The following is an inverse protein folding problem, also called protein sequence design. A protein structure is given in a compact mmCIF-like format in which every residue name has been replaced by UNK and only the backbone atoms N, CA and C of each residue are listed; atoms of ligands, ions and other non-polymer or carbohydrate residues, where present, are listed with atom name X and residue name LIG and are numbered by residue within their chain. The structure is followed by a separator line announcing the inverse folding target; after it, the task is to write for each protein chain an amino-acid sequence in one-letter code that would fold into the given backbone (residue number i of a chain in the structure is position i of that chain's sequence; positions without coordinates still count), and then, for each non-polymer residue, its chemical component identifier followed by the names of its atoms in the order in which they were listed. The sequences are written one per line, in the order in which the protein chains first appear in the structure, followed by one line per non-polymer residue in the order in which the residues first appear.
data_IF_152278321794
#
_entry.id   IF_152278321794
#
_cell.length_a   1.000
_cell.length_b   1.000
_cell.length_c   1.000
_cell.angle_alpha   90.00
_cell.angle_beta   90.00
_cell.angle_gamma   90.00
#
_symmetry.space_group_name_H-M   'P 1'
#
loop_
_entity.id
_entity.type
_entity.pdbx_description
1 polymer ?
#
# COMPACT_ATOMS: atom_id res chain seq x y z
N UNK A 1 -5.48 56.15 64.03
CA UNK A 1 -4.48 56.45 64.14
C UNK A 1 -4.17 54.61 63.66
N UNK A 2 -3.50 55.09 61.90
CA UNK A 2 -2.40 54.66 62.23
C UNK A 2 -1.93 52.91 61.54
N UNK A 3 -1.59 52.12 60.64
CA UNK A 3 -0.81 52.78 59.63
C UNK A 3 -1.05 51.55 59.03
N UNK A 4 -1.03 51.89 57.06
CA UNK A 4 -0.56 50.83 56.35
C UNK A 4 1.19 49.90 56.63
N UNK A 5 1.02 48.58 56.16
CA UNK A 5 2.82 48.20 55.27
C UNK A 5 2.38 47.35 54.18
N UNK A 6 3.23 47.33 53.01
CA UNK A 6 2.82 45.93 51.65
C UNK A 6 3.67 45.16 52.06
N UNK A 7 3.16 43.82 52.18
CA UNK A 7 4.04 43.05 51.22
C UNK A 7 3.39 42.22 50.11
N UNK A 8 4.13 41.85 48.85
CA UNK A 8 3.87 41.17 47.30
C UNK A 8 4.42 40.01 47.56
N UNK A 9 3.23 39.13 46.89
CA UNK A 9 3.62 38.72 45.78
C UNK A 9 3.44 37.28 45.57
N UNK A 10 2.28 37.47 44.22
CA UNK A 10 2.80 36.14 42.83
C UNK A 10 2.14 34.74 43.72
N UNK A 11 1.31 34.29 43.00
CA UNK A 11 0.72 33.55 42.43
C UNK A 11 -0.25 32.83 42.32
N UNK A 12 -0.60 33.11 40.82
CA UNK A 12 -1.42 32.85 39.66
C UNK A 12 -1.84 31.29 40.18
N UNK A 13 -3.03 31.10 39.77
CA UNK A 13 -3.59 30.20 38.49
C UNK A 13 -4.67 29.99 38.84
N UNK A 14 -5.56 30.32 37.90
CA UNK A 14 -7.25 30.37 37.47
C UNK A 14 -7.23 28.38 36.82
N UNK A 15 -7.77 27.90 37.84
CA UNK A 15 -8.28 26.63 37.08
C UNK A 15 -9.37 26.73 36.79
N UNK A 16 -9.83 26.73 35.37
CA UNK A 16 -10.96 26.99 34.64
C UNK A 16 -11.77 25.82 34.68
N UNK A 17 -12.52 25.28 35.62
CA UNK A 17 -14.13 24.05 35.43
C UNK A 17 -14.27 23.48 33.74
N UNK A 18 -14.29 22.26 33.62
CA UNK A 18 -14.30 21.60 32.37
C UNK A 18 -15.83 21.97 32.17
N UNK A 19 -16.49 22.40 31.09
CA UNK A 19 -17.82 22.80 31.00
C UNK A 19 -17.69 21.93 29.51
N UNK A 20 -19.23 20.62 29.47
CA UNK A 20 -20.06 20.53 28.69
C UNK A 20 -19.65 19.67 27.49
N UNK A 21 -20.04 18.23 27.51
CA UNK A 21 -20.04 17.51 25.83
C UNK A 21 -21.51 18.36 25.10
N UNK A 22 -22.05 18.09 23.96
CA UNK A 22 -21.53 17.17 22.72
C UNK A 22 -21.91 18.26 21.72
N UNK A 23 -21.15 18.13 20.51
CA UNK A 23 -22.14 18.60 18.78
C UNK A 23 -21.16 17.99 17.77
N UNK A 24 -21.79 17.61 17.00
CA UNK A 24 -21.23 17.45 15.59
C UNK A 24 -20.91 18.71 15.12
N UNK A 25 -20.11 18.24 13.75
CA UNK A 25 -19.46 19.64 13.21
C UNK A 25 -17.78 19.52 13.23
N UNK A 26 -18.40 19.72 11.87
CA UNK A 26 -16.71 20.04 10.64
C UNK A 26 -15.66 20.63 11.26
N UNK A 27 -14.23 19.67 11.60
CA UNK A 27 -13.51 20.00 11.72
C UNK A 27 -12.56 20.02 10.28
N UNK A 28 -12.17 21.19 9.94
CA UNK A 28 -11.19 21.99 9.15
C UNK A 28 -9.93 21.72 9.37
N UNK A 29 -9.37 21.14 8.44
CA UNK A 29 -7.48 20.94 8.52
C UNK A 29 -7.23 21.73 7.46
N UNK A 30 -7.23 23.23 7.98
CA UNK A 30 -6.82 23.68 7.44
C UNK A 30 -5.14 24.50 8.71
N UNK A 31 -4.45 22.96 8.41
CA UNK A 31 -3.36 23.28 8.59
C UNK A 31 -2.35 22.70 7.22
N UNK A 32 -1.35 22.78 6.46
CA UNK A 32 -0.37 21.96 5.75
C UNK A 32 0.19 21.11 6.26
N UNK A 33 -0.79 19.42 6.62
CA UNK A 33 -0.22 18.71 6.71
C UNK A 33 1.23 18.49 5.63
N UNK A 34 2.42 18.93 5.81
CA UNK A 34 3.48 18.67 5.21
C UNK A 34 3.43 16.91 5.80
N UNK A 35 2.68 15.90 5.02
CA UNK A 35 3.11 14.43 5.41
C UNK A 35 4.71 14.38 5.16
N UNK A 36 5.30 14.05 6.38
CA UNK A 36 6.83 14.04 6.35
C UNK A 36 6.53 12.56 5.44
N UNK A 37 7.21 12.60 4.55
CA UNK A 37 7.19 11.64 3.54
C UNK A 37 8.00 10.70 4.16
N UNK A 38 7.30 9.18 4.41
CA UNK A 38 7.52 8.18 5.20
C UNK A 38 9.32 7.87 4.53
N UNK A 39 10.06 7.67 5.58
CA UNK A 39 11.72 7.17 4.95
C UNK A 39 10.97 5.84 4.40
N UNK A 40 10.05 5.12 4.16
CA UNK A 40 10.06 3.83 3.95
C UNK A 40 8.68 4.40 2.50
N UNK A 41 8.31 5.20 2.45
CA UNK A 41 7.51 5.36 0.81
C UNK A 41 8.22 5.07 -0.33
N UNK A 42 7.55 4.35 -1.37
CA UNK A 42 8.14 3.59 -2.55
C UNK A 42 7.84 4.85 -3.55
N UNK A 43 8.91 5.24 -4.88
CA UNK A 43 8.22 6.04 -6.17
C UNK A 43 6.70 5.47 -6.33
N UNK A 44 5.99 6.62 -6.85
CA UNK A 44 4.80 6.49 -7.43
C UNK A 44 4.52 6.85 -8.82
N UNK A 45 5.75 5.78 -9.71
CA UNK A 45 5.75 6.41 -11.15
C UNK A 45 5.30 5.23 -12.49
N UNK A 46 4.27 4.26 -11.80
CA UNK A 46 3.90 3.59 -12.75
C UNK A 46 4.90 2.74 -13.41
N UNK A 47 5.98 2.39 -12.55
CA UNK A 47 7.02 1.12 -12.89
C UNK A 47 7.29 0.28 -11.91
N UNK A 48 7.01 -0.75 -12.10
CA UNK A 48 7.34 -1.93 -10.67
C UNK A 48 8.36 -2.61 -10.98
N UNK A 49 9.74 -2.03 -9.79
CA UNK A 49 10.35 -2.48 -9.80
C UNK A 49 10.94 -3.45 -8.72
N UNK A 50 11.66 -3.59 -7.71
CA UNK A 50 12.10 -4.03 -6.57
C UNK A 50 11.01 -3.51 -5.38
N UNK A 51 11.46 -2.18 -4.83
CA UNK A 51 10.88 -1.95 -4.15
C UNK A 51 9.18 -1.74 -4.24
N UNK A 52 8.91 -1.95 -5.27
CA UNK A 52 7.24 -2.01 -5.68
C UNK A 52 7.23 -3.72 -4.82
N UNK A 53 8.07 -4.40 -5.18
CA UNK A 53 7.75 -5.99 -4.96
C UNK A 53 8.24 -6.26 -3.23
N UNK A 54 9.19 -5.15 -3.03
CA UNK A 54 9.32 -5.25 -1.16
C UNK A 54 8.69 -4.73 -0.85
N UNK A 55 7.41 -3.39 -1.28
CA UNK A 55 6.31 -2.93 -0.65
C UNK A 55 5.21 -3.77 -0.59
N UNK A 56 5.08 -4.28 -1.97
CA UNK A 56 3.68 -5.85 -2.08
C UNK A 56 3.68 -6.59 -0.80
N UNK A 57 4.74 -6.91 -0.55
CA UNK A 57 5.21 -8.29 0.53
C UNK A 57 4.86 -7.77 1.57
N UNK A 58 5.40 -6.76 1.83
CA UNK A 58 5.42 -5.81 3.36
C UNK A 58 3.54 -5.36 3.53
N UNK A 59 3.14 -4.73 2.31
CA UNK A 59 1.67 -4.55 2.29
C UNK A 59 0.66 -5.85 2.58
N UNK A 60 1.03 -7.18 1.98
CA UNK A 60 0.68 -8.09 2.20
C UNK A 60 0.59 -8.82 3.73
N UNK A 61 1.61 -8.52 4.20
CA UNK A 61 1.72 -8.77 5.99
C UNK A 61 0.95 -8.28 6.62
N UNK A 62 0.85 -7.16 6.00
CA UNK A 62 0.07 -6.13 7.27
C UNK A 62 -1.18 -6.48 7.24
N UNK A 63 -2.30 -6.28 5.57
CA UNK A 63 -3.31 -6.58 5.41
C UNK A 63 -3.92 -7.55 5.22
N UNK A 64 -2.90 -8.52 5.67
CA UNK A 64 -3.81 -9.93 4.88
C UNK A 64 -2.73 -11.16 6.29
N UNK A 65 -2.06 -10.61 7.32
CA UNK A 65 -1.21 -11.80 7.76
C UNK A 65 -0.28 -12.36 7.18
N UNK A 66 0.12 -11.96 5.61
CA UNK A 66 0.81 -13.24 5.34
C UNK A 66 2.29 -13.88 5.34
N UNK A 67 2.73 -13.39 6.31
CA UNK A 67 4.11 -14.20 6.76
C UNK A 67 5.25 -14.05 5.36
N UNK A 68 5.21 -13.53 4.18
CA UNK A 68 6.03 -13.10 3.48
C UNK A 68 7.43 -12.95 3.91
N UNK A 69 8.48 -13.01 3.55
CA UNK A 69 9.60 -12.60 3.54
C UNK A 69 9.65 -11.07 2.76
N UNK A 70 10.45 -10.11 3.44
CA UNK A 70 10.49 -9.00 2.43
C UNK A 70 11.68 -8.90 1.25
N UNK A 71 11.81 -9.23 0.18
CA UNK A 71 12.91 -9.78 -0.29
C UNK A 71 13.00 -8.66 -1.68
N UNK A 72 12.30 -8.04 -2.07
CA UNK A 72 11.62 -7.04 -2.96
C UNK A 72 11.83 -8.43 -4.01
N UNK A 73 11.29 -9.54 -4.66
CA UNK A 73 11.53 -10.48 -5.29
C UNK A 73 10.02 -10.92 -5.98
N UNK A 74 9.81 -11.23 -6.81
CA UNK A 74 8.44 -12.19 -7.32
C UNK A 74 9.31 -13.30 -8.47
N UNK A 75 9.20 -14.01 -7.88
CA UNK A 75 9.68 -15.52 -8.01
C UNK A 75 9.02 -16.29 -9.16
N UNK A 76 9.24 -16.67 -9.96
CA UNK A 76 9.14 -17.78 -10.84
C UNK A 76 8.01 -17.68 -11.14
N UNK A 77 7.85 -16.77 -12.07
CA UNK A 77 6.31 -16.01 -12.98
C UNK A 77 6.45 -16.42 -14.14
N UNK A 78 5.53 -16.68 -15.15
CA UNK A 78 5.48 -17.73 -16.39
C UNK A 78 5.74 -16.40 -17.17
N UNK A 79 6.72 -16.59 -18.00
CA UNK A 79 7.43 -15.89 -19.09
C UNK A 79 6.54 -15.17 -20.20
N UNK A 80 5.46 -16.20 -20.73
CA UNK A 80 4.56 -15.96 -21.15
C UNK A 80 3.62 -14.14 -21.00
N UNK A 81 4.03 -14.43 -19.59
CA UNK A 81 3.14 -12.96 -19.46
C UNK A 81 4.21 -11.72 -19.32
N UNK A 82 5.24 -11.86 -19.51
CA UNK A 82 6.27 -10.68 -19.38
C UNK A 82 6.13 -10.01 -20.75
N UNK A 83 5.75 -10.06 -21.87
CA UNK A 83 5.24 -9.03 -22.69
C UNK A 83 3.66 -8.43 -22.85
N UNK A 84 2.81 -9.06 -21.74
CA UNK A 84 2.01 -8.33 -21.28
C UNK A 84 2.02 -6.91 -20.48
N UNK A 85 2.73 -7.29 -19.61
CA UNK A 85 4.22 -6.71 -18.26
C UNK A 85 5.04 -5.40 -18.98
N UNK A 86 5.24 -4.77 -19.75
CA UNK A 86 6.13 -3.97 -20.04
C UNK A 86 6.43 -2.85 -18.83
N UNK A 87 5.23 -2.53 -18.24
CA UNK A 87 5.82 -1.61 -16.87
C UNK A 87 6.57 -2.47 -15.81
N UNK A 88 7.16 -3.94 -16.28
CA UNK A 88 7.68 -4.30 -14.70
C UNK A 88 9.20 -4.28 -15.71
N UNK A 89 10.03 -3.43 -14.44
CA UNK A 89 11.44 -2.93 -15.22
C UNK A 89 12.26 -3.67 -14.31
N UNK A 90 11.91 -4.57 -12.63
CA UNK A 90 12.73 -5.06 -12.05
C UNK A 90 12.19 -5.78 -10.94
N UNK A 91 12.67 -6.64 -10.12
CA UNK A 91 12.57 -7.22 -8.75
C UNK A 91 11.41 -8.21 -9.26
N UNK A 92 11.50 -9.14 -10.63
CA UNK A 92 10.98 -10.54 -10.94
C UNK A 92 11.72 -11.34 -11.75
N UNK A 93 10.94 -12.42 -11.28
CA UNK A 93 11.86 -13.80 -12.02
C UNK A 93 10.67 -14.49 -13.05
N UNK A 94 11.53 -14.06 -14.41
CA UNK A 94 10.36 -14.66 -15.35
C UNK A 94 11.06 -16.49 -15.96
N UNK A 95 10.20 -17.22 -15.81
CA UNK A 95 10.49 -18.50 -16.07
C UNK A 95 10.07 -18.64 -16.95
N UNK A 96 10.67 -20.06 -17.82
CA UNK A 96 10.07 -20.71 -19.38
C UNK A 96 9.89 -21.99 -18.97
N UNK A 97 10.41 -22.53 -17.89
CA UNK A 97 9.80 -23.19 -17.74
C UNK A 97 8.05 -24.01 -17.77
N UNK A 98 7.69 -25.41 -18.21
CA UNK A 98 6.70 -25.93 -18.38
C UNK A 98 5.11 -25.33 -17.00
N UNK A 99 6.05 -25.72 -16.05
CA UNK A 99 5.47 -25.55 -14.48
C UNK A 99 6.43 -24.46 -13.90
N UNK A 100 6.42 -23.24 -13.96
CA UNK A 100 6.67 -22.37 -12.63
C UNK A 100 6.84 -22.46 -11.44
N UNK A 101 7.83 -22.16 -10.38
CA UNK A 101 7.04 -22.33 -9.32
C UNK A 101 6.65 -21.65 -8.55
N UNK A 102 6.21 -19.91 -9.08
CA UNK A 102 5.29 -19.20 -8.78
C UNK A 102 5.93 -18.32 -7.45
N UNK A 103 5.23 -17.54 -6.97
CA UNK A 103 5.33 -16.43 -6.31
C UNK A 103 4.28 -16.48 -4.89
N UNK A 104 5.21 -16.91 -3.89
CA UNK A 104 4.02 -16.70 -2.77
C UNK A 104 3.35 -15.04 -2.44
N UNK A 105 4.38 -14.57 -2.60
CA UNK A 105 3.63 -12.94 -2.77
C UNK A 105 2.05 -12.73 -3.42
N UNK A 106 2.26 -13.66 -4.76
CA UNK A 106 1.34 -13.81 -6.16
C UNK A 106 -0.03 -14.29 -5.58
N UNK A 107 0.41 -15.40 -5.15
CA UNK A 107 -0.49 -15.98 -4.26
C UNK A 107 -1.27 -15.47 -3.31
N UNK A 108 -0.89 -14.10 -2.56
CA UNK A 108 -1.44 -13.59 -1.45
C UNK A 108 -2.28 -12.33 -2.23
N UNK A 109 -1.55 -11.99 -3.08
CA UNK A 109 -2.28 -10.70 -4.16
C UNK A 109 -3.52 -11.11 -4.86
N UNK A 110 -3.57 -12.40 -5.28
CA UNK A 110 -4.81 -13.21 -5.77
C UNK A 110 -5.28 -13.35 -4.64
N UNK A 111 -5.42 -13.70 -3.88
CA UNK A 111 -6.48 -14.32 -2.18
C UNK A 111 -7.17 -12.92 -2.13
N UNK A 112 -5.88 -11.66 -2.30
CA UNK A 112 -6.72 -10.61 -1.34
C UNK A 112 -7.39 -9.89 -2.91
N UNK A 113 -7.08 -9.80 -3.92
CA UNK A 113 -8.61 -9.46 -4.83
C UNK A 113 -9.33 -10.34 -5.13
N UNK A 114 -9.45 -11.30 -4.37
CA UNK A 114 -10.87 -12.55 -4.46
C UNK A 114 -10.78 -13.05 -6.23
N UNK A 115 -9.57 -13.22 -6.48
CA UNK A 115 -9.26 -13.74 -7.81
C UNK A 115 -9.89 -15.75 -7.87
N UNK A 116 -10.86 -15.74 -8.79
CA UNK A 116 -10.98 -17.44 -8.78
C UNK A 116 -10.52 -18.09 -9.65
N UNK A 117 -9.58 -19.28 -9.00
CA UNK A 117 -8.96 -20.07 -9.92
C UNK A 117 -10.06 -21.03 -10.40
N UNK A 118 -9.79 -21.14 -11.82
CA UNK A 118 -10.50 -21.96 -12.39
C UNK A 118 -9.83 -23.80 -12.04
N UNK A 119 -10.40 -24.51 -11.99
CA UNK A 119 -10.10 -25.88 -11.04
C UNK A 119 -9.35 -26.95 -12.08
N UNK A 120 -9.77 -26.23 -13.61
CA UNK A 120 -8.49 -27.06 -14.91
C UNK A 120 -7.48 -26.52 -15.37
N UNK A 121 -7.14 -25.02 -14.73
CA UNK A 121 -5.84 -24.67 -15.25
C UNK A 121 -4.81 -25.56 -14.53
N UNK A 122 -3.82 -25.64 -15.63
CA UNK A 122 -2.27 -25.51 -14.71
C UNK A 122 -1.52 -24.22 -14.26
N UNK A 123 -2.36 -23.46 -13.91
CA UNK A 123 -2.26 -21.89 -13.42
C UNK A 123 -2.18 -21.90 -11.70
N UNK A 124 -1.02 -22.30 -11.46
CA UNK A 124 -0.99 -21.85 -10.06
C UNK A 124 -1.44 -20.79 -9.68
N UNK A 125 -2.40 -20.81 -8.10
CA UNK A 125 -2.48 -19.19 -7.58
C UNK A 125 -1.61 -18.43 -7.27
N UNK A 126 -0.25 -18.33 -7.40
CA UNK A 126 1.19 -18.24 -7.00
C UNK A 126 1.87 -17.51 -8.73
N UNK A 127 0.86 -17.82 -9.90
CA UNK A 127 1.55 -16.97 -10.52
C UNK A 127 0.39 -15.39 -11.01
N UNK A 128 1.41 -14.77 -11.72
CA UNK A 128 0.36 -13.54 -12.38
C UNK A 128 -0.53 -13.99 -13.37
N UNK A 129 -1.56 -13.51 -13.90
CA UNK A 129 -2.26 -13.64 -15.07
C UNK A 129 -2.74 -12.60 -15.78
N UNK A 130 -3.67 -12.71 -16.83
CA UNK A 130 -4.53 -11.50 -17.09
C UNK A 130 -5.81 -11.45 -16.02
N UNK A 131 -6.57 -12.42 -15.70
CA UNK A 131 -7.10 -12.53 -14.86
C UNK A 131 -6.98 -11.65 -13.44
N UNK A 132 -5.82 -12.15 -13.22
CA UNK A 132 -4.84 -11.48 -11.71
C UNK A 132 -5.13 -9.60 -11.80
N UNK A 133 -4.09 -9.12 -12.64
CA UNK A 133 -4.27 -7.99 -13.81
C UNK A 133 -5.35 -7.39 -14.12
N UNK A 134 -6.07 -8.05 -14.47
CA UNK A 134 -7.75 -7.16 -14.29
C UNK A 134 -9.13 -7.18 -13.16
N UNK A 135 -8.19 -7.95 -12.32
CA UNK A 135 -8.96 -7.64 -11.07
C UNK A 135 -8.05 -6.52 -9.84
N UNK A 136 -6.58 -6.25 -10.40
CA UNK A 136 -6.17 -5.23 -9.82
C UNK A 136 -6.13 -4.00 -10.19
N UNK A 137 -6.89 -4.05 -11.92
CA UNK A 137 -6.96 -2.90 -12.58
C UNK A 137 -8.48 -2.22 -11.90
N UNK A 138 -9.68 -3.61 -12.13
CA UNK A 138 -10.88 -3.68 -11.23
C UNK A 138 -11.07 -2.84 -10.28
N UNK A 139 -9.66 -3.39 -8.81
CA UNK A 139 -10.35 -3.18 -7.64
C UNK A 139 -9.82 -1.33 -7.59
N UNK A 140 -8.84 -1.18 -8.44
CA UNK A 140 -8.43 0.59 -8.57
C UNK A 140 -9.55 1.07 -9.35
N UNK A 141 -10.61 0.88 -10.21
CA UNK A 141 -11.28 1.25 -10.74
C UNK A 141 -10.61 1.90 -12.24
N UNK A 142 -9.69 1.11 -11.98
CA UNK A 142 -9.42 1.24 -14.13
C UNK A 142 -10.01 0.26 -14.57
N UNK A 143 -10.29 0.90 -16.07
CA UNK A 143 -10.69 -0.27 -17.34
C UNK A 143 -9.96 -1.28 -17.04
N UNK A 144 -10.32 -2.32 -17.08
CA UNK A 144 -9.54 -3.95 -17.36
C UNK A 144 -9.18 -4.40 -18.62
N UNK A 145 -8.11 -4.56 -18.92
CA UNK A 145 -7.16 -4.63 -20.04
C UNK A 145 -6.33 -5.92 -20.28
N UNK A 146 -6.20 -6.07 -18.50
CA UNK A 146 -5.21 -7.53 -18.35
C UNK A 146 -3.69 -7.19 -18.84
N UNK A 147 -3.38 -5.68 -19.11
CA UNK A 147 -2.02 -5.64 -19.38
C UNK A 147 -1.60 -4.71 -18.14
N UNK A 148 -0.16 -4.79 -17.98
CA UNK A 148 0.39 -3.60 -16.87
C UNK A 148 1.29 -2.96 -17.72
N UNK A 149 0.66 -1.45 -18.64
CA UNK A 149 1.78 -0.94 -19.45
C UNK A 149 3.09 0.34 -18.90
N UNK A 150 3.47 0.63 -19.77
CA UNK A 150 5.09 1.18 -19.60
C UNK A 150 5.10 2.74 -19.72
N UNK A 151 4.47 3.85 -19.08
CA UNK A 151 4.04 3.28 -17.49
C UNK A 151 2.63 2.96 -17.14
N UNK A 152 2.43 2.55 -16.27
CA UNK A 152 1.11 1.98 -15.90
C UNK A 152 0.50 2.73 -14.84
N UNK A 153 -0.92 2.63 -15.48
CA UNK A 153 -1.93 3.53 -14.03
C UNK A 153 -2.24 2.56 -12.87
N UNK A 154 -1.83 1.58 -13.06
CA UNK A 154 -2.73 0.70 -12.43
C UNK A 154 -1.56 0.07 -11.04
N UNK A 155 -0.28 0.30 -11.25
CA UNK A 155 1.09 -0.07 -11.06
C UNK A 155 0.87 1.17 -10.30
N UNK A 156 0.47 2.68 -10.76
CA UNK A 156 0.56 3.82 -10.33
C UNK A 156 -0.27 3.57 -8.71
N UNK A 157 -1.31 3.07 -8.96
CA UNK A 157 -2.69 2.82 -8.32
C UNK A 157 -2.04 1.66 -6.59
N UNK A 158 -1.10 1.15 -7.21
CA UNK A 158 -0.85 0.05 -6.21
C UNK A 158 0.47 0.42 -5.41
N UNK A 159 1.01 1.41 -6.19
CA UNK A 159 2.36 1.82 -5.22
C UNK A 159 1.64 3.26 -4.46
N UNK A 160 0.54 3.79 -4.62
CA UNK A 160 0.20 4.65 -3.71
C UNK A 160 -0.61 3.81 -2.30
N UNK A 161 -1.23 2.90 -2.84
CA UNK A 161 -1.96 1.95 -1.71
C UNK A 161 -0.84 1.54 -0.97
N UNK A 162 0.01 0.67 -1.05
CA UNK A 162 1.48 0.45 -0.63
C UNK A 162 2.18 1.86 0.10
N UNK A 163 2.12 2.81 0.05
CA UNK A 163 2.50 3.92 0.66
C UNK A 163 1.73 4.12 1.76
N UNK A 164 0.11 3.77 1.77
CA UNK A 164 -0.60 4.24 2.65
C UNK A 164 -0.54 3.40 3.98
N UNK A 165 0.24 1.98 3.87
CA UNK A 165 -0.12 1.00 4.91
C UNK A 165 1.62 0.68 5.13
N UNK A 166 2.42 1.18 4.52
CA UNK A 166 4.03 1.40 4.54
C UNK A 166 5.13 2.12 5.08
N UNK A 167 4.15 3.36 4.44
CA UNK A 167 4.74 4.74 5.30
C UNK A 167 5.00 4.95 6.49
#
# INVERSE_FOLDING_TARGET
MTAENKNLSRRKLLKAGAIGVPAAGLVAFGSTLVTATSANAISTDGWWGSETSAGLQRFMNTVMNAGLVVDGVISSQPSGMASACPGIVGGWEWDGSYEPAGSPTIAWMNKWLGVKLEKNDYVSNAYISEGSIKALQSHYGISPDGRLDAPSQTIKALQNEINQWVG
#
